data_IF_646324265479
#
_entry.id   IF_646324265479
#
_cell.length_a   1.000
_cell.length_b   1.000
_cell.length_c   1.000
_cell.angle_alpha   90.00
_cell.angle_beta   90.00
_cell.angle_gamma   90.00
#
_symmetry.space_group_name_H-M   'P 1'
#
loop_
_entity.id
_entity.type
_entity.pdbx_description
1 polymer ?
#
# COMPACT_ATOMS: atom_id res chain seq x y z
N UNK A 1 1.42 7.78 -30.83
CA UNK A 1 2.64 8.70 -30.39
C UNK A 1 3.36 8.55 -28.58
N UNK A 2 4.71 9.00 -28.48
CA UNK A 2 5.17 8.72 -27.11
C UNK A 2 5.15 10.04 -26.13
N UNK A 3 4.85 9.51 -25.20
CA UNK A 3 4.96 10.85 -24.46
C UNK A 3 6.49 10.90 -23.28
N UNK A 4 6.56 11.91 -22.54
CA UNK A 4 7.80 11.86 -21.83
C UNK A 4 7.47 11.13 -20.89
N UNK A 5 8.39 10.58 -20.06
CA UNK A 5 8.05 9.66 -19.14
C UNK A 5 7.61 9.86 -17.81
N UNK A 6 6.72 9.53 -17.35
CA UNK A 6 6.50 10.50 -16.20
C UNK A 6 7.46 10.64 -14.77
N UNK A 7 8.54 9.34 -14.50
CA UNK A 7 8.89 9.03 -13.81
C UNK A 7 10.57 9.71 -13.99
N UNK A 8 11.35 9.67 -15.01
CA UNK A 8 12.92 10.04 -15.67
C UNK A 8 12.58 11.15 -17.11
N UNK A 9 11.58 11.46 -17.35
CA UNK A 9 11.21 12.61 -18.57
C UNK A 9 11.71 12.37 -19.98
N UNK A 10 12.40 10.61 -20.14
CA UNK A 10 12.80 10.47 -21.05
C UNK A 10 12.00 10.12 -22.19
N UNK A 11 12.32 11.28 -23.28
CA UNK A 11 11.34 10.82 -25.18
C UNK A 11 12.07 9.52 -25.85
N UNK A 12 13.23 9.03 -25.59
CA UNK A 12 14.12 8.06 -26.65
C UNK A 12 13.55 6.97 -26.15
N UNK A 13 13.39 5.79 -27.15
CA UNK A 13 13.48 4.39 -27.26
C UNK A 13 12.39 3.87 -26.53
N UNK A 14 11.61 4.85 -26.06
CA UNK A 14 10.00 4.55 -25.68
C UNK A 14 9.26 3.27 -26.41
N UNK A 15 8.47 2.45 -26.09
CA UNK A 15 7.62 1.57 -26.57
C UNK A 15 6.23 1.16 -26.23
N UNK A 16 5.35 1.50 -27.58
CA UNK A 16 3.91 1.09 -26.86
C UNK A 16 3.21 -0.47 -27.17
N UNK A 17 1.95 -0.39 -26.57
CA UNK A 17 1.25 -1.32 -26.60
C UNK A 17 0.42 -1.55 -26.51
N UNK A 18 -0.66 -2.46 -26.84
CA UNK A 18 -2.18 -1.82 -26.46
C UNK A 18 -2.61 -2.95 -25.53
N UNK A 19 -3.39 -3.06 -24.30
CA UNK A 19 -3.54 -3.94 -23.18
C UNK A 19 -5.38 -3.99 -23.17
N UNK A 20 -6.08 -5.17 -23.31
CA UNK A 20 -7.62 -4.86 -23.12
C UNK A 20 -8.25 -5.13 -22.20
N UNK A 21 -9.22 -4.10 -21.90
CA UNK A 21 -9.82 -4.43 -20.02
C UNK A 21 -10.20 -5.45 -20.45
N UNK A 22 -9.96 -6.93 -19.53
CA UNK A 22 -10.75 -8.08 -19.03
C UNK A 22 -11.38 -8.57 -17.77
N UNK A 23 -10.84 -7.95 -16.65
CA UNK A 23 -11.83 -7.61 -15.53
C UNK A 23 -12.87 -7.61 -15.52
N UNK A 24 -13.52 -6.79 -16.13
CA UNK A 24 -15.25 -6.37 -16.21
C UNK A 24 -16.18 -6.44 -17.48
N UNK A 25 -15.61 -6.86 -18.63
CA UNK A 25 -15.58 -7.68 -19.57
C UNK A 25 -15.90 -6.38 -20.73
N UNK A 26 -15.51 -5.36 -20.43
CA UNK A 26 -16.11 -4.17 -21.05
C UNK A 26 -14.59 -4.24 -22.50
N UNK A 27 -13.80 -5.01 -22.83
CA UNK A 27 -13.20 -4.83 -23.68
C UNK A 27 -12.11 -3.08 -24.30
N UNK A 28 -11.92 -2.43 -23.38
CA UNK A 28 -12.10 -0.86 -23.40
C UNK A 28 -10.15 -1.63 -24.12
N UNK A 29 -9.71 -0.88 -25.38
CA UNK A 29 -8.54 -1.06 -25.09
C UNK A 29 -7.28 0.68 -24.37
N UNK A 30 -6.52 -0.02 -23.73
CA UNK A 30 -5.93 0.93 -23.06
C UNK A 30 -4.33 1.14 -23.69
N UNK A 31 -3.92 2.44 -23.97
CA UNK A 31 -2.62 2.21 -24.87
C UNK A 31 -1.74 2.56 -23.56
N UNK A 32 -0.30 1.85 -23.44
CA UNK A 32 0.26 1.43 -22.50
C UNK A 32 1.77 2.00 -23.50
N UNK A 33 2.49 2.76 -22.48
CA UNK A 33 4.12 3.02 -22.68
C UNK A 33 4.80 2.52 -22.01
N UNK A 34 6.12 1.59 -22.42
CA UNK A 34 7.17 1.79 -21.42
C UNK A 34 7.94 2.18 -21.42
N UNK A 35 9.21 2.76 -20.74
CA UNK A 35 10.05 4.21 -20.74
C UNK A 35 11.58 3.24 -21.59
N UNK A 36 11.98 3.52 -22.30
CA UNK A 36 13.38 3.54 -22.75
C UNK A 36 14.79 3.13 -21.69
N UNK A 37 14.76 4.29 -21.07
CA UNK A 37 15.33 4.31 -19.84
C UNK A 37 15.26 3.96 -18.96
N UNK A 38 14.10 4.07 -18.16
CA UNK A 38 14.45 3.45 -16.47
C UNK A 38 13.06 2.64 -16.81
N UNK A 39 12.07 1.71 -17.72
CA UNK A 39 11.64 0.90 -17.84
C UNK A 39 10.39 0.86 -17.25
N UNK A 40 10.00 2.11 -16.65
CA UNK A 40 8.82 2.40 -16.00
C UNK A 40 7.52 1.67 -16.90
N UNK A 41 6.81 1.49 -16.74
CA UNK A 41 5.10 1.57 -17.46
C UNK A 41 3.92 2.72 -17.13
N UNK A 42 3.58 3.42 -18.36
CA UNK A 42 2.59 4.49 -17.21
C UNK A 42 1.38 4.59 -18.79
N UNK A 43 0.40 4.67 -18.16
CA UNK A 43 -0.82 4.71 -19.28
C UNK A 43 -0.59 6.27 -20.23
N UNK A 44 -1.17 6.48 -21.64
CA UNK A 44 -0.60 7.35 -22.37
C UNK A 44 -2.38 7.87 -22.26
N UNK A 45 -3.58 7.37 -22.29
CA UNK A 45 -4.37 7.60 -22.61
C UNK A 45 -5.45 7.34 -21.03
N UNK A 46 -5.03 7.61 -20.12
CA UNK A 46 -6.26 7.60 -18.74
C UNK A 46 -7.25 8.13 -18.46
N UNK A 47 -8.93 7.56 -18.97
CA UNK A 47 -9.94 8.22 -18.55
C UNK A 47 -10.24 9.04 -17.47
N UNK A 48 -10.84 10.01 -17.85
CA UNK A 48 -11.53 10.98 -17.14
C UNK A 48 -12.34 11.10 -15.93
N UNK A 49 -13.00 9.00 -16.13
CA UNK A 49 -13.65 9.00 -15.33
C UNK A 49 -13.18 7.41 -14.80
N UNK A 50 -12.75 7.02 -13.73
CA UNK A 50 -12.99 5.09 -13.86
C UNK A 50 -13.49 4.77 -13.66
N UNK A 51 -14.44 5.55 -12.98
CA UNK A 51 -15.84 4.62 -12.15
C UNK A 51 -16.24 3.33 -13.31
N UNK A 52 -16.59 3.61 -14.64
CA UNK A 52 -16.98 1.98 -14.87
C UNK A 52 -16.05 0.99 -14.74
N UNK A 53 -14.20 1.38 -14.32
CA UNK A 53 -14.03 0.03 -14.40
C UNK A 53 -13.18 -0.53 -12.54
N UNK A 54 -14.29 0.35 -11.90
CA UNK A 54 -14.59 0.29 -10.53
C UNK A 54 -16.21 -0.46 -9.76
N UNK A 55 -17.10 -0.47 -11.11
CA UNK A 55 -18.30 -0.85 -10.60
C UNK A 55 -18.54 -1.89 -10.01
N UNK A 56 -17.97 -3.47 -9.50
CA UNK A 56 -17.97 -3.65 -8.89
C UNK A 56 -18.65 -3.87 -7.47
N UNK A 57 -20.03 -3.84 -7.05
CA UNK A 57 -20.36 -4.03 -5.19
C UNK A 57 -19.70 -4.20 -4.32
N UNK A 58 -18.27 -4.87 -4.76
CA UNK A 58 -16.82 -5.58 -4.06
C UNK A 58 -16.28 -5.20 -3.79
N UNK A 59 -16.10 -3.51 -4.33
CA UNK A 59 -15.14 -2.25 -4.12
C UNK A 59 -14.65 -2.01 -2.42
N UNK A 60 -14.09 -3.21 -1.96
CA UNK A 60 -14.35 -2.87 -0.75
C UNK A 60 -13.40 -2.03 0.24
N UNK A 61 -12.76 -0.62 -0.84
CA UNK A 61 -12.23 0.52 -0.33
C UNK A 61 -12.64 1.49 0.47
N UNK A 62 -13.66 1.89 -0.33
CA UNK A 62 -14.41 2.73 0.59
C UNK A 62 -15.32 2.64 1.77
N UNK A 63 -15.74 1.41 2.16
CA UNK A 63 -16.46 0.87 3.47
C UNK A 63 -15.64 0.82 4.43
N UNK A 64 -15.83 1.73 5.56
CA UNK A 64 -14.31 1.72 6.82
C UNK A 64 -14.85 0.20 8.07
N UNK A 65 -13.96 -0.58 7.46
CA UNK A 65 -14.18 -1.82 8.72
C UNK A 65 -13.47 -1.89 9.61
N UNK A 66 -13.39 -0.84 10.69
CA UNK A 66 -12.71 -1.12 11.52
C UNK A 66 -13.19 -1.80 12.76
N UNK A 67 -12.12 -2.73 13.14
CA UNK A 67 -12.48 -4.01 14.28
C UNK A 67 -11.38 -3.92 15.41
N UNK A 68 -11.60 -2.91 16.12
CA UNK A 68 -10.58 -2.33 17.27
C UNK A 68 -10.82 -3.39 18.77
N UNK A 69 -10.72 -4.62 18.25
CA UNK A 69 -10.28 -5.65 19.42
C UNK A 69 -9.34 -6.55 19.60
N UNK A 70 -8.58 -6.58 20.60
CA UNK A 70 -7.24 -7.13 20.76
C UNK A 70 -7.25 -8.30 20.82
N UNK A 71 -6.72 -8.78 20.01
CA UNK A 71 -7.03 -10.32 19.78
C UNK A 71 -5.01 -10.56 20.80
N UNK A 72 -5.84 -11.11 21.85
CA UNK A 72 -4.23 -11.54 22.62
C UNK A 72 -3.41 -13.10 22.01
N UNK A 73 -4.19 -13.71 21.20
CA UNK A 73 -3.50 -15.09 20.52
C UNK A 73 -2.90 -14.05 19.56
N UNK A 74 -3.31 -13.19 18.50
CA UNK A 74 -3.21 -13.19 17.56
C UNK A 74 -1.54 -11.96 18.07
N UNK A 75 -1.92 -11.49 19.43
CA UNK A 75 -0.56 -10.46 20.06
C UNK A 75 0.36 -11.85 20.04
N UNK A 76 0.20 -12.54 21.08
CA UNK A 76 1.48 -13.29 20.88
C UNK A 76 1.87 -14.40 20.00
N UNK A 77 1.61 -14.57 19.13
CA UNK A 77 1.65 -15.17 17.83
C UNK A 77 2.85 -14.21 16.97
N UNK A 78 2.64 -13.06 17.09
CA UNK A 78 2.84 -11.91 16.66
C UNK A 78 4.38 -11.35 17.55
N UNK A 79 3.72 -11.71 18.66
CA UNK A 79 5.81 -11.49 19.39
C UNK A 79 6.44 -12.54 19.47
N UNK A 80 5.94 -13.55 19.41
CA UNK A 80 6.94 -14.92 18.99
C UNK A 80 7.51 -14.74 17.63
N UNK A 81 6.47 -14.47 16.58
CA UNK A 81 7.30 -14.41 15.04
C UNK A 81 8.24 -12.90 14.87
N UNK A 82 7.96 -11.76 15.37
CA UNK A 82 8.94 -10.85 15.22
C UNK A 82 9.76 -10.65 16.13
N UNK A 83 9.40 -10.93 17.58
CA UNK A 83 10.53 -10.61 18.32
C UNK A 83 11.22 -11.13 19.34
N UNK A 84 10.92 -12.86 19.30
CA UNK A 84 11.00 -13.90 19.75
C UNK A 84 10.53 -13.99 21.32
N UNK A 85 9.74 -13.48 21.76
CA UNK A 85 8.59 -12.95 22.93
C UNK A 85 7.91 -14.44 23.08
N UNK A 86 7.55 -14.86 24.39
CA UNK A 86 6.58 -16.04 24.64
C UNK A 86 7.12 -17.54 23.83
N UNK A 87 8.15 -17.84 23.98
CA UNK A 87 9.14 -18.58 23.33
C UNK A 87 7.68 -20.04 23.30
N UNK A 88 7.97 -20.84 24.63
CA UNK A 88 6.71 -22.04 24.50
C UNK A 88 5.59 -21.49 24.00
N UNK A 89 4.73 -21.04 24.08
CA UNK A 89 3.24 -20.57 24.15
C UNK A 89 3.00 -20.50 22.68
N UNK A 90 3.78 -19.35 22.27
CA UNK A 90 4.11 -18.70 20.87
C UNK A 90 4.39 -19.60 20.21
N UNK A 91 4.96 -20.38 20.87
CA UNK A 91 5.81 -21.77 19.90
C UNK A 91 4.34 -22.99 19.13
N UNK A 92 3.76 -22.90 20.38
CA UNK A 92 2.53 -23.59 20.09
C UNK A 92 1.61 -23.67 19.49
N UNK A 93 0.98 -22.05 19.44
CA UNK A 93 0.55 -21.09 18.88
C UNK A 93 0.57 -21.23 17.31
N UNK A 94 2.08 -21.07 17.04
CA UNK A 94 2.26 -21.06 15.11
C UNK A 94 2.39 -21.96 14.58
N UNK A 95 1.96 -23.34 15.50
CA UNK A 95 2.07 -24.43 14.77
C UNK A 95 0.69 -24.95 13.95
N UNK A 96 0.98 -24.72 12.45
CA UNK A 96 -0.43 -24.60 11.69
C UNK A 96 -0.30 -23.26 11.04
N UNK A 97 0.04 -22.36 12.10
CA UNK A 97 -0.41 -21.25 11.63
C UNK A 97 0.15 -20.75 9.74
N UNK A 98 -1.06 -20.09 9.03
CA UNK A 98 -0.18 -19.45 8.04
C UNK A 98 0.11 -17.96 8.52
N UNK A 99 1.41 -17.67 8.67
CA UNK A 99 1.95 -16.11 8.83
C UNK A 99 0.79 -15.55 7.57
N UNK A 100 0.54 -14.32 8.39
CA UNK A 100 -0.52 -13.31 7.83
C UNK A 100 0.65 -12.59 7.32
N UNK A 101 0.62 -11.91 5.60
CA UNK A 101 1.38 -11.67 4.64
C UNK A 101 2.22 -10.06 5.33
N UNK A 102 1.42 -8.60 6.62
CA UNK A 102 1.79 -8.21 7.50
C UNK A 102 2.82 -8.37 8.16
N UNK A 103 2.55 -9.62 8.33
CA UNK A 103 4.15 -10.25 9.66
C UNK A 103 5.26 -10.37 9.01
N UNK A 104 5.82 -10.51 7.08
CA UNK A 104 6.51 -10.36 6.39
C UNK A 104 6.76 -8.91 6.55
N UNK A 105 6.42 -7.88 5.93
CA UNK A 105 6.54 -7.01 5.96
C UNK A 105 7.08 -6.05 7.59
N UNK A 106 6.46 -6.17 8.27
CA UNK A 106 6.93 -5.85 9.52
C UNK A 106 8.21 -6.19 9.85
N UNK A 107 8.36 -7.78 9.88
CA UNK A 107 9.75 -8.42 9.75
C UNK A 107 10.71 -7.57 8.88
N UNK A 108 10.70 -7.50 7.46
CA UNK A 108 11.68 -6.76 6.64
C UNK A 108 11.57 -5.33 7.10
N UNK A 109 10.59 -5.01 7.47
CA UNK A 109 10.51 -3.54 7.41
C UNK A 109 11.19 -2.68 9.20
N UNK A 110 11.69 -4.29 9.79
CA UNK A 110 12.53 -3.93 11.71
C UNK A 110 11.52 -3.44 12.13
N UNK A 111 9.83 -3.32 12.08
CA UNK A 111 9.14 -2.50 12.71
C UNK A 111 8.76 -2.54 14.04
N UNK A 112 8.79 -2.24 15.38
CA UNK A 112 8.88 -2.12 16.58
C UNK A 112 6.99 -2.23 17.17
N UNK A 113 6.62 -2.27 18.16
CA UNK A 113 5.33 -2.00 18.69
C UNK A 113 5.33 -0.76 18.66
N UNK A 114 5.66 -0.13 19.10
CA UNK A 114 5.83 1.94 19.40
C UNK A 114 6.20 2.34 18.63
N UNK A 115 6.53 1.69 17.35
CA UNK A 115 6.92 2.43 15.96
C UNK A 115 5.68 3.18 15.60
N UNK A 116 5.94 4.55 15.09
CA UNK A 116 4.75 5.40 14.25
C UNK A 116 4.61 4.89 12.97
N UNK A 117 3.93 4.36 12.44
CA UNK A 117 3.47 3.32 11.43
C UNK A 117 2.31 4.32 10.53
N UNK A 118 2.75 4.54 9.46
CA UNK A 118 1.60 5.66 7.77
C UNK A 118 1.40 4.12 7.18
N UNK A 119 -0.13 4.28 7.12
CA UNK A 119 -0.27 3.43 5.93
C UNK A 119 -1.00 4.83 5.16
N UNK A 120 -0.33 4.87 3.60
CA UNK A 120 -0.73 6.24 2.89
C UNK A 120 -1.95 4.80 1.49
N UNK A 121 -2.80 5.84 1.61
CA UNK A 121 -3.85 4.75 0.45
C UNK A 121 -4.73 3.95 1.42
N UNK A 122 -5.07 3.86 2.54
CA UNK A 122 -5.65 2.93 3.63
C UNK A 122 -6.39 2.59 2.84
N UNK A 123 -7.65 3.14 2.39
CA UNK A 123 -8.87 2.47 2.37
C UNK A 123 -9.58 2.35 3.29
N UNK A 124 -10.26 0.98 3.57
CA UNK A 124 -10.93 0.86 4.70
C UNK A 124 -10.37 0.75 5.92
N UNK A 125 -8.99 0.99 5.98
CA UNK A 125 -8.31 0.45 7.01
C UNK A 125 -7.97 -0.63 7.80
N UNK A 126 -8.58 -1.78 6.76
CA UNK A 126 -8.14 -3.29 7.36
C UNK A 126 -6.99 -3.72 7.61
N UNK A 127 -6.09 -2.92 6.82
CA UNK A 127 -4.46 -3.59 7.49
C UNK A 127 -4.43 -2.78 8.58
N UNK A 128 -4.66 -1.69 9.31
CA UNK A 128 -4.20 -1.05 10.74
C UNK A 128 -5.06 -1.85 11.61
N UNK A 129 -6.46 -2.05 11.00
CA UNK A 129 -7.18 -2.88 11.81
C UNK A 129 -6.31 -4.48 12.27
N UNK A 130 -5.24 -4.87 11.34
CA UNK A 130 -4.99 -6.34 11.35
C UNK A 130 -3.77 -6.01 12.22
N UNK A 131 -2.65 -4.64 12.21
CA UNK A 131 -1.35 -4.21 13.03
C UNK A 131 -1.88 -3.98 14.38
N UNK A 132 -3.58 -3.24 14.30
CA UNK A 132 -3.64 -2.93 15.72
C UNK A 132 -4.02 -4.52 16.94
N UNK A 133 -4.60 -5.20 15.98
CA UNK A 133 -5.05 -6.68 16.75
C UNK A 133 -3.89 -7.54 16.99
N UNK A 134 -2.60 -7.34 16.21
CA UNK A 134 -1.36 -7.69 16.57
C UNK A 134 -0.28 -7.15 17.55
N UNK A 135 -0.93 -5.87 18.27
CA UNK A 135 -0.21 -5.36 19.24
C UNK A 135 0.45 -4.17 18.64
N UNK A 136 0.18 -3.53 17.66
CA UNK A 136 0.98 -1.99 17.40
C UNK A 136 0.20 -1.06 17.80
N UNK A 137 0.89 0.33 18.42
CA UNK A 137 0.46 1.26 19.44
C UNK A 137 0.25 2.37 18.90
N UNK A 138 0.71 2.82 17.53
CA UNK A 138 0.78 4.36 16.36
C UNK A 138 0.48 3.99 15.65
N UNK A 139 -0.76 4.15 14.70
CA UNK A 139 -1.37 3.77 13.97
C UNK A 139 -2.14 4.99 13.34
N UNK A 140 -1.36 5.35 12.20
CA UNK A 140 -2.09 5.95 11.07
C UNK A 140 -2.43 6.04 10.16
N UNK A 141 -3.80 6.07 8.98
CA UNK A 141 -3.89 5.62 7.73
C UNK A 141 -4.29 7.20 7.27
N UNK A 142 -4.18 7.39 6.08
CA UNK A 142 -4.46 8.67 4.71
C UNK A 142 -5.16 7.67 3.38
N UNK A 143 -5.68 8.83 3.01
CA UNK A 143 -6.48 8.20 1.90
C UNK A 143 -7.34 9.62 1.59
N UNK A 144 -7.31 10.59 0.65
CA UNK A 144 -8.14 11.23 0.17
C UNK A 144 -9.55 11.38 0.15
N UNK A 145 -9.67 9.74 -0.60
CA UNK A 145 -10.88 9.35 -1.29
C UNK A 145 -11.93 9.07 0.02
N UNK A 146 -11.36 8.22 1.18
CA UNK A 146 -12.18 8.31 2.19
C UNK A 146 -13.37 9.11 2.92
N UNK A 147 -14.56 8.29 2.78
CA UNK A 147 -16.04 9.15 3.52
C UNK A 147 -15.85 9.61 4.46
N UNK A 148 -15.27 8.69 5.54
CA UNK A 148 -15.34 9.20 7.09
C UNK A 148 -13.48 9.07 7.67
N UNK A 149 -13.46 10.12 8.70
CA UNK A 149 -12.10 9.72 9.35
C UNK A 149 -12.82 9.16 10.76
N UNK A 150 -11.60 8.53 11.06
CA UNK A 150 -11.69 7.69 12.64
C UNK A 150 -10.46 8.11 13.29
N UNK A 151 -10.61 8.50 14.20
CA UNK A 151 -10.01 8.39 15.68
C UNK A 151 -10.02 7.59 16.70
N UNK A 152 -9.48 6.33 17.17
CA UNK A 152 -10.07 5.42 18.38
C UNK A 152 -8.16 5.19 18.73
N UNK A 153 -8.28 5.28 20.21
CA UNK A 153 -6.82 4.49 20.94
C UNK A 153 -6.20 5.05 20.50
N UNK A 154 -5.07 4.07 20.05
CA UNK A 154 -3.73 4.20 18.94
C UNK A 154 -3.63 3.93 17.42
N UNK A 155 -5.28 4.28 16.84
CA UNK A 155 -5.38 4.05 15.39
C UNK A 155 -5.83 5.08 14.86
N UNK A 156 -5.81 6.11 14.00
CA UNK A 156 -6.20 7.44 13.52
C UNK A 156 -6.30 6.81 11.99
N UNK A 157 -6.87 7.28 10.99
CA UNK A 157 -7.28 7.21 9.68
C UNK A 157 -8.60 8.45 9.38
N UNK A 158 -6.96 9.53 8.52
CA UNK A 158 -7.49 11.19 8.19
C UNK A 158 -8.02 10.79 6.77
N UNK A 159 -8.43 11.74 6.24
CA UNK A 159 -9.05 12.29 4.77
C UNK A 159 -7.86 13.05 4.19
N UNK A 160 -6.65 12.40 3.95
CA UNK A 160 -5.79 13.73 4.10
C UNK A 160 -4.61 13.04 2.40
N UNK A 161 -4.24 14.02 1.74
CA UNK A 161 -3.69 13.82 1.15
C UNK A 161 -1.67 13.28 1.69
N UNK A 162 -0.73 12.41 1.08
CA UNK A 162 0.36 12.30 1.66
C UNK A 162 1.44 13.75 1.56
N UNK A 163 1.08 15.15 0.85
CA UNK A 163 1.12 15.73 0.66
C UNK A 163 0.75 16.98 1.70
N UNK A 164 -0.51 16.59 2.41
CA UNK A 164 -0.68 17.63 3.66
C UNK A 164 -0.08 16.63 5.87
N UNK A 165 1.02 15.94 5.12
CA UNK A 165 1.09 15.14 6.23
C UNK A 165 2.60 15.98 6.82
N UNK A 166 2.41 16.08 8.38
CA UNK A 166 3.97 17.16 8.83
C UNK A 166 4.80 16.15 9.75
N UNK A 167 3.95 15.71 10.14
CA UNK A 167 4.40 14.38 11.15
C UNK A 167 5.60 13.07 10.69
N UNK A 168 6.46 12.97 11.07
CA UNK A 168 7.28 11.90 11.39
C UNK A 168 7.52 10.32 11.52
N UNK A 169 7.28 9.72 10.98
CA UNK A 169 7.30 8.02 10.75
C UNK A 169 8.13 7.15 11.16
N UNK A 170 8.29 6.30 11.66
CA UNK A 170 9.28 5.07 11.69
C UNK A 170 9.02 4.09 10.64
N UNK A 171 8.08 3.68 10.15
CA UNK A 171 7.51 3.14 9.31
C UNK A 171 6.61 4.23 8.13
N UNK A 172 6.64 3.88 6.58
CA UNK A 172 5.88 4.48 5.85
C UNK A 172 5.41 3.58 5.04
N UNK A 173 4.12 3.22 4.87
CA UNK A 173 4.00 1.94 3.72
C UNK A 173 3.13 2.23 2.87
N UNK A 174 3.34 1.99 0.94
CA UNK A 174 2.16 2.26 0.27
C UNK A 174 1.86 0.83 -0.42
N UNK A 175 0.28 0.12 -0.12
CA UNK A 175 0.26 -0.77 -0.49
C UNK A 175 -0.79 -0.52 -1.47
N UNK A 176 -0.33 -0.64 -2.70
CA UNK A 176 -1.49 -0.58 -4.03
C UNK A 176 -1.73 0.84 -4.31
N UNK A 177 -0.87 2.02 -3.54
CA UNK A 177 -1.56 3.17 -3.85
C UNK A 177 -0.81 4.00 -4.57
N UNK A 178 0.64 4.20 -4.79
CA UNK A 178 1.78 4.64 -5.33
C UNK A 178 1.66 4.82 -6.80
N UNK A 179 0.84 3.60 -7.39
CA UNK A 179 1.01 3.51 -9.05
C UNK A 179 -0.39 4.17 -9.23
N UNK A 180 -1.54 4.73 -8.50
CA UNK A 180 -2.65 5.31 -9.16
C UNK A 180 -1.93 6.70 -8.63
N UNK A 181 -0.77 7.03 -8.15
CA UNK A 181 -0.85 8.86 -8.03
C UNK A 181 -0.25 9.65 -8.98
N UNK A 182 -0.89 10.15 -9.25
CA UNK A 182 -0.16 11.47 -10.99
C UNK A 182 1.02 11.17 -10.95
N UNK A 183 1.81 12.26 -9.91
CA UNK A 183 3.34 12.12 -8.94
C UNK A 183 3.82 11.38 -8.49
N UNK A 184 4.41 9.99 -8.68
CA UNK A 184 4.81 9.13 -8.11
C UNK A 184 6.33 9.48 -7.38
N UNK A 185 6.63 10.16 -8.33
CA UNK A 185 8.17 10.81 -7.93
C UNK A 185 8.03 11.95 -6.21
N UNK A 186 7.06 12.66 -6.62
CA UNK A 186 6.69 13.76 -5.65
C UNK A 186 6.65 13.18 -4.44
N UNK A 187 5.64 11.41 -4.00
CA UNK A 187 4.94 11.19 -3.37
C UNK A 187 6.29 10.54 -2.83
N UNK A 188 6.73 9.89 -3.45
CA UNK A 188 8.61 9.04 -2.84
C UNK A 188 9.21 10.02 -2.17
N UNK A 189 9.33 11.35 -2.93
CA UNK A 189 10.18 12.56 -2.04
C UNK A 189 9.67 12.81 -0.92
N UNK A 190 7.92 13.20 -0.80
CA UNK A 190 7.14 13.39 0.56
C UNK A 190 7.32 12.00 1.33
N UNK A 191 7.46 10.95 0.87
CA UNK A 191 7.69 10.02 1.76
C UNK A 191 8.81 9.70 2.72
N UNK A 192 9.54 10.50 1.66
CA UNK A 192 11.41 10.24 2.53
C UNK A 192 11.65 11.70 3.41
N UNK A 193 10.91 12.51 3.24
CA UNK A 193 10.89 13.65 4.10
C UNK A 193 9.98 13.75 5.61
N UNK A 194 9.05 12.57 5.33
CA UNK A 194 8.23 11.94 6.70
C UNK A 194 8.29 10.93 7.04
N UNK A 195 9.48 10.34 6.61
CA UNK A 195 10.30 9.52 7.50
C UNK A 195 11.37 9.94 7.96
N UNK A 196 11.75 9.62 9.70
CA UNK A 196 12.49 9.37 10.30
C UNK A 196 13.73 8.85 9.77
N UNK A 197 15.28 9.48 9.95
CA UNK A 197 16.36 9.18 9.96
C UNK A 197 16.99 7.78 10.03
N UNK A 198 17.05 6.66 9.06
CA UNK A 198 17.64 5.68 9.60
C UNK A 198 15.85 4.50 9.75
N UNK A 199 14.97 5.06 9.55
CA UNK A 199 13.60 4.34 9.12
C UNK A 199 13.13 3.49 7.92
N UNK A 200 12.08 2.99 7.78
CA UNK A 200 11.94 2.14 6.68
C UNK A 200 10.63 2.85 5.69
N UNK A 201 10.83 3.14 4.91
CA UNK A 201 9.50 3.08 3.11
C UNK A 201 9.26 1.86 3.09
N UNK A 202 8.23 1.60 2.97
CA UNK A 202 7.39 -0.18 2.67
C UNK A 202 6.61 0.52 1.04
N UNK A 203 7.35 0.13 0.00
CA UNK A 203 6.34 0.08 -1.22
C UNK A 203 5.62 -1.21 -2.03
N UNK A 204 4.61 -1.46 -1.95
CA UNK A 204 3.78 -2.95 -2.91
C UNK A 204 3.06 -2.51 -4.06
N UNK A 205 3.58 -2.40 -5.01
CA UNK A 205 3.29 -2.09 -6.31
C UNK A 205 3.19 -3.32 -7.33
N UNK A 206 2.12 -3.31 -7.98
CA UNK A 206 2.39 -4.79 -9.70
C UNK A 206 3.72 -4.66 -10.05
N UNK A 207 4.77 -5.28 -10.44
CA UNK A 207 5.96 -5.33 -10.94
C UNK A 207 5.65 -5.42 -12.50
N UNK A 208 6.02 -4.86 -13.58
CA UNK A 208 6.04 -5.00 -14.72
C UNK A 208 6.80 -6.01 -15.18
N UNK A 209 6.71 -6.76 -16.61
CA UNK A 209 7.47 -7.24 -17.21
C UNK A 209 7.34 -8.83 -16.28
N UNK A 210 6.59 -9.35 -15.93
CA UNK A 210 6.64 -10.42 -15.13
C UNK A 210 5.60 -11.25 -16.21
N UNK A 211 5.33 -12.41 -16.03
CA UNK A 211 4.83 -13.44 -17.12
C UNK A 211 3.59 -13.17 -17.60
N UNK A 212 2.58 -12.58 -16.51
CA UNK A 212 0.85 -12.22 -16.89
C UNK A 212 1.04 -11.16 -17.89
N UNK A 213 2.08 -10.16 -18.37
CA UNK A 213 2.25 -9.13 -19.43
C UNK A 213 2.58 -9.91 -20.31
N UNK A 214 2.90 -10.87 -20.80
CA UNK A 214 3.75 -11.04 -21.96
C UNK A 214 2.49 -12.27 -22.54
N UNK A 215 1.21 -12.71 -22.47
CA UNK A 215 0.41 -13.66 -22.65
C UNK A 215 -0.67 -12.58 -23.18
#
# INVERSE_FOLDING_TARGET
MSAPCIICGNTQNNTSFEVQEHQMGIGHLFHYQQCGACHSAQLLDPPADFAPYYQNDNYYSFHLELRLEQNIVRKIQTGHILFGKYPIIGHLLTLGYTVNEFIDWMKNAGAQYDDAILDVGTGNGSLLTKLYQAGFRDLTGIDPFIEKEVSYDNVRIERKSIFDVTRQYDLVMMHHSLEHMPDPKAALRKAFEIIKPGKTLLVRIPIMNNYGWRT
#
